data_IF_321067338947
#
_entry.id   IF_321067338947
#
_cell.length_a   1.000
_cell.length_b   1.000
_cell.length_c   1.000
_cell.angle_alpha   90.00
_cell.angle_beta   90.00
_cell.angle_gamma   90.00
#
_symmetry.space_group_name_H-M   'P 1'
#
loop_
_entity.id
_entity.type
_entity.pdbx_description
1 polymer ?
#
# COMPACT_ATOMS: atom_id res chain seq x y z
N UNK A 1 11.09 -5.00 7.59
CA UNK A 1 12.58 -4.42 6.81
C UNK A 1 11.95 -3.68 5.60
N UNK A 2 11.98 -2.58 5.62
CA UNK A 2 11.18 -2.51 3.53
C UNK A 2 11.89 -3.17 3.03
N UNK A 3 11.30 -4.27 1.73
CA UNK A 3 11.40 -4.56 0.41
C UNK A 3 12.52 -3.90 0.06
N UNK A 4 13.73 -4.71 -0.22
CA UNK A 4 13.89 -3.28 -1.54
C UNK A 4 13.59 -3.93 -2.68
N UNK A 5 13.63 -3.42 -4.37
CA UNK A 5 12.89 -4.35 -5.64
C UNK A 5 14.30 -4.51 -6.08
N UNK A 6 15.51 -3.74 -5.98
CA UNK A 6 16.66 -3.96 -6.43
C UNK A 6 17.30 -5.28 -6.04
N UNK A 7 17.17 -5.75 -4.88
CA UNK A 7 17.62 -7.11 -4.13
C UNK A 7 16.72 -8.35 -5.31
N UNK A 8 15.55 -7.64 -4.81
CA UNK A 8 14.80 -9.06 -5.89
C UNK A 8 14.76 -9.31 -7.06
N UNK A 9 15.65 -8.01 -7.78
CA UNK A 9 15.21 -7.80 -9.22
C UNK A 9 17.26 -8.63 -9.40
N UNK A 10 18.01 -8.56 -8.59
CA UNK A 10 19.40 -8.92 -8.64
C UNK A 10 19.86 -10.47 -8.47
N UNK A 11 18.65 -10.73 -7.54
CA UNK A 11 18.53 -12.24 -7.13
C UNK A 11 18.08 -12.99 -8.12
N UNK A 12 16.64 -12.31 -8.35
CA UNK A 12 16.42 -13.08 -9.43
C UNK A 12 17.37 -13.62 -10.32
N UNK A 13 17.67 -12.46 -11.15
CA UNK A 13 18.84 -12.97 -12.55
C UNK A 13 20.04 -13.53 -11.92
N UNK A 14 20.48 -13.75 -10.67
CA UNK A 14 21.56 -14.10 -9.96
C UNK A 14 21.87 -15.52 -10.18
N UNK A 15 20.68 -15.86 -9.56
CA UNK A 15 19.73 -17.19 -9.39
C UNK A 15 18.98 -18.22 -10.36
N UNK A 16 18.21 -17.28 -11.54
CA UNK A 16 17.80 -17.65 -12.59
C UNK A 16 18.37 -19.01 -13.32
N UNK A 17 19.79 -19.17 -13.53
CA UNK A 17 20.53 -20.66 -14.37
C UNK A 17 20.10 -21.51 -13.50
N UNK A 18 20.02 -21.60 -11.79
CA UNK A 18 19.57 -22.45 -11.04
C UNK A 18 18.37 -23.09 -10.87
N UNK A 19 17.68 -22.64 -12.19
CA UNK A 19 15.74 -22.52 -11.59
C UNK A 19 15.07 -21.98 -10.87
N UNK A 20 15.54 -21.07 -10.29
CA UNK A 20 14.72 -20.11 -9.28
C UNK A 20 13.73 -19.29 -10.21
N UNK A 21 12.38 -19.60 -10.26
CA UNK A 21 11.44 -18.77 -10.49
C UNK A 21 10.92 -17.47 -9.25
N UNK A 22 10.98 -16.43 -9.65
CA UNK A 22 10.33 -15.94 -9.51
C UNK A 22 8.77 -15.30 -8.52
N UNK A 23 8.03 -16.06 -9.00
CA UNK A 23 6.89 -16.26 -8.70
C UNK A 23 6.90 -17.37 -7.46
N UNK A 24 7.49 -17.79 -6.93
CA UNK A 24 7.85 -18.25 -5.47
C UNK A 24 8.38 -16.94 -4.21
N UNK A 25 8.47 -15.67 -4.65
CA UNK A 25 8.70 -14.84 -3.98
C UNK A 25 7.83 -14.60 -2.82
N UNK A 26 8.00 -14.48 -1.46
CA UNK A 26 7.23 -14.14 -0.66
C UNK A 26 7.23 -12.97 0.41
N UNK A 27 7.09 -12.05 -0.16
CA UNK A 27 6.78 -10.52 0.06
C UNK A 27 5.48 -10.65 1.16
N UNK A 28 6.05 -10.00 2.31
CA UNK A 28 5.37 -10.63 3.73
C UNK A 28 5.61 -9.08 4.87
N UNK A 29 4.65 -8.75 5.18
CA UNK A 29 4.05 -7.46 6.05
C UNK A 29 3.83 -8.18 7.78
N UNK A 30 4.64 -7.61 8.98
CA UNK A 30 4.96 -8.44 9.93
C UNK A 30 5.03 -7.36 10.58
N UNK A 31 4.82 -7.12 12.33
CA UNK A 31 5.24 -6.81 13.66
C UNK A 31 5.01 -7.64 14.82
N UNK A 32 5.75 -7.26 15.54
CA UNK A 32 5.77 -8.43 17.50
C UNK A 32 4.44 -8.00 17.68
N UNK A 33 3.84 -6.84 17.57
CA UNK A 33 2.26 -6.02 17.63
C UNK A 33 1.11 -7.22 17.29
N UNK A 34 1.39 -7.93 16.38
CA UNK A 34 0.38 -9.20 15.32
C UNK A 34 1.01 -10.15 15.69
N UNK A 35 1.61 -10.66 16.85
CA UNK A 35 2.64 -11.79 16.71
C UNK A 35 3.92 -12.19 15.52
N UNK A 36 3.59 -11.82 14.61
CA UNK A 36 4.61 -11.55 13.56
C UNK A 36 3.83 -11.38 12.17
N UNK A 37 2.71 -12.31 11.91
CA UNK A 37 2.13 -11.88 10.80
C UNK A 37 0.82 -11.00 10.60
N UNK A 38 1.23 -10.35 9.02
CA UNK A 38 0.02 -9.04 8.89
C UNK A 38 -1.01 -9.48 7.61
N UNK A 39 -0.21 -9.22 6.80
CA UNK A 39 -0.26 -9.56 5.25
C UNK A 39 0.80 -10.05 4.51
N UNK A 40 0.11 -10.57 3.15
CA UNK A 40 1.43 -11.53 2.72
C UNK A 40 0.93 -12.56 1.87
N UNK A 41 1.47 -13.00 0.65
CA UNK A 41 1.77 -14.60 0.68
C UNK A 41 3.25 -14.39 -1.01
N UNK A 42 3.31 -16.10 -1.16
CA UNK A 42 3.61 -16.32 -2.12
C UNK A 42 3.19 -15.98 -3.39
N UNK A 43 3.79 -14.80 -4.30
CA UNK A 43 3.06 -14.37 -5.45
C UNK A 43 4.16 -13.70 -6.14
N UNK A 44 3.73 -13.56 -7.40
CA UNK A 44 4.65 -12.49 -8.26
C UNK A 44 4.55 -10.97 -7.50
N UNK A 45 5.85 -10.74 -7.39
CA UNK A 45 6.07 -9.47 -6.55
C UNK A 45 5.53 -8.10 -7.30
N UNK A 46 4.24 -7.46 -7.14
CA UNK A 46 4.00 -6.32 -8.09
C UNK A 46 4.88 -4.95 -7.60
N UNK A 47 5.58 -4.35 -8.29
CA UNK A 47 6.09 -3.26 -7.75
C UNK A 47 5.69 -1.86 -8.51
N UNK A 48 5.45 -0.81 -7.79
CA UNK A 48 4.45 -0.11 -8.14
C UNK A 48 5.73 1.29 -8.29
N UNK A 49 5.83 2.20 -9.17
CA UNK A 49 7.15 3.32 -9.47
C UNK A 49 6.00 4.69 -8.92
N UNK A 50 6.43 5.24 -7.51
CA UNK A 50 5.33 6.29 -7.25
C UNK A 50 6.44 7.75 -6.72
N UNK A 51 5.65 9.02 -7.54
CA UNK A 51 6.77 9.90 -7.27
C UNK A 51 6.62 10.76 -5.52
N UNK A 52 7.71 10.49 -5.11
CA UNK A 52 7.85 11.24 -3.93
C UNK A 52 7.14 12.37 -2.82
N UNK A 53 6.90 13.48 -4.09
CA UNK A 53 6.16 14.55 -3.50
C UNK A 53 4.37 13.81 -3.53
N UNK A 54 4.33 12.53 -3.93
CA UNK A 54 2.74 12.19 -3.59
C UNK A 54 2.56 10.79 -2.29
N UNK A 55 3.89 11.31 -1.60
CA UNK A 55 4.04 10.53 -0.54
C UNK A 55 3.50 10.94 0.52
N UNK A 56 2.92 12.32 1.00
CA UNK A 56 2.55 13.35 2.08
C UNK A 56 1.52 12.13 2.99
N UNK A 57 1.13 12.20 4.21
CA UNK A 57 -0.38 11.81 4.59
C UNK A 57 -1.38 12.53 3.90
N UNK A 58 -2.49 11.81 3.47
CA UNK A 58 -3.97 12.23 2.79
C UNK A 58 -3.57 12.30 1.66
N UNK A 59 -2.61 12.46 0.69
CA UNK A 59 -2.05 12.44 -0.64
C UNK A 59 -2.76 11.08 -1.58
N UNK A 60 -2.89 11.39 -2.89
CA UNK A 60 -3.02 10.35 -3.63
C UNK A 60 -1.55 9.43 -4.23
N UNK A 61 -1.21 8.62 -4.00
CA UNK A 61 0.59 8.38 -4.32
C UNK A 61 0.44 7.99 -5.91
N UNK A 62 -0.70 7.78 -6.54
CA UNK A 62 -0.54 8.44 -8.32
C UNK A 62 0.43 6.99 -8.62
N UNK A 63 0.25 6.00 -8.74
CA UNK A 63 1.10 4.96 -9.00
C UNK A 63 1.27 5.19 -10.67
N UNK A 64 2.58 4.48 -11.45
CA UNK A 64 2.67 4.22 -12.55
C UNK A 64 2.32 3.28 -12.56
N UNK A 65 2.09 2.33 -13.39
CA UNK A 65 2.35 0.92 -13.69
C UNK A 65 3.35 0.66 -14.22
N UNK A 66 4.64 -0.10 -13.79
CA UNK A 66 5.06 -0.52 -14.45
C UNK A 66 5.13 -1.36 -15.50
N UNK A 67 4.71 -2.03 -16.72
CA UNK A 67 4.89 -3.13 -17.52
C UNK A 67 5.78 -3.58 -17.61
N UNK A 68 5.92 -4.97 -17.03
CA UNK A 68 7.46 -5.70 -17.14
C UNK A 68 8.25 -5.94 -18.45
N UNK A 69 9.41 -4.81 -18.55
CA UNK A 69 9.95 -4.98 -19.79
C UNK A 69 10.97 -3.64 -19.54
N UNK A 70 10.63 -2.67 -18.93
CA UNK A 70 11.37 -0.93 -19.01
C UNK A 70 12.00 -0.80 -18.05
N UNK A 71 12.06 -1.65 -17.04
CA UNK A 71 13.24 -1.23 -15.84
C UNK A 71 14.24 -0.68 -15.61
N UNK A 72 15.23 -0.35 -16.77
CA UNK A 72 16.21 -0.22 -17.02
C UNK A 72 16.92 1.09 -16.62
N UNK A 73 15.38 2.16 -17.00
CA UNK A 73 15.65 3.50 -16.64
C UNK A 73 16.13 4.02 -14.97
N UNK A 74 17.21 4.71 -15.28
CA UNK A 74 17.42 4.90 -13.62
C UNK A 74 16.34 5.90 -13.50
N UNK A 75 15.16 5.22 -12.19
CA UNK A 75 14.59 6.35 -11.74
C UNK A 75 15.12 7.62 -11.25
N UNK A 76 14.88 8.64 -11.53
CA UNK A 76 14.93 9.91 -10.86
C UNK A 76 14.95 9.85 -9.60
N UNK A 77 15.91 10.63 -8.82
CA UNK A 77 15.75 10.83 -7.52
C UNK A 77 14.07 11.43 -6.72
N UNK A 78 13.31 11.98 -7.74
CA UNK A 78 11.80 12.44 -7.34
C UNK A 78 11.38 11.08 -7.19
N UNK A 79 11.56 9.72 -7.84
CA UNK A 79 10.61 8.33 -7.84
C UNK A 79 11.25 7.57 -6.81
N UNK A 80 10.17 6.88 -6.25
CA UNK A 80 10.65 5.27 -5.29
C UNK A 80 9.73 4.41 -6.05
N UNK A 81 10.57 3.33 -5.49
CA UNK A 81 9.76 1.83 -6.01
C UNK A 81 9.04 1.29 -4.87
N UNK A 82 7.48 1.04 -4.95
CA UNK A 82 7.43 0.09 -3.48
C UNK A 82 6.53 -1.07 -4.20
N UNK A 83 7.29 -2.13 -3.45
CA UNK A 83 6.91 -3.60 -3.84
C UNK A 83 5.59 -3.67 -2.82
N UNK A 84 4.27 -4.58 -3.09
CA UNK A 84 3.38 -4.65 -3.17
C UNK A 84 3.14 -6.27 -1.97
N UNK A 85 2.56 -5.89 -1.51
CA UNK A 85 1.91 -6.93 -0.29
C UNK A 85 0.61 -7.19 -0.43
N UNK A 86 0.30 -8.46 -0.96
CA UNK A 86 -1.47 -8.51 -0.66
C UNK A 86 -1.72 -8.92 0.21
N UNK A 87 -3.13 -8.21 0.31
CA UNK A 87 -4.23 -8.45 1.21
C UNK A 87 -5.28 -9.10 0.85
N UNK A 88 -4.96 -10.31 2.06
CA UNK A 88 -6.05 -11.27 1.49
C UNK A 88 -7.04 -10.68 2.59
N UNK A 89 -8.38 -11.23 2.08
CA UNK A 89 -9.87 -11.52 3.03
C UNK A 89 -9.31 -11.64 4.46
N UNK A 90 -10.22 -10.99 5.72
CA UNK A 90 -9.70 -11.41 6.41
C UNK A 90 -11.00 -12.19 7.22
N UNK A 91 -11.99 -12.93 5.97
CA UNK A 91 -12.49 -14.05 6.75
C UNK A 91 -11.92 -15.70 6.41
N UNK A 92 -10.72 -15.49 5.28
CA UNK A 92 -9.62 -15.99 5.31
C UNK A 92 -8.42 -16.29 6.09
N UNK A 93 -7.72 -15.21 7.09
CA UNK A 93 -6.46 -14.60 7.50
C UNK A 93 -7.01 -14.43 8.76
N UNK A 94 -8.60 -13.97 9.17
CA UNK A 94 -8.53 -13.45 10.80
C UNK A 94 -7.76 -12.48 10.82
N UNK A 95 -7.49 -11.19 10.04
CA UNK A 95 -6.72 -10.28 9.84
C UNK A 95 -7.24 -9.04 8.71
N UNK A 96 -7.54 -7.85 9.28
CA UNK A 96 -8.00 -6.63 8.92
C UNK A 96 -6.60 -5.79 8.80
N UNK A 97 -6.54 -5.57 7.24
CA UNK A 97 -5.96 -4.23 6.99
C UNK A 97 -6.37 -3.37 6.47
N UNK A 98 -6.02 -1.79 7.04
CA UNK A 98 -6.86 -0.65 6.79
C UNK A 98 -5.91 0.66 6.23
N UNK A 99 -6.15 1.46 5.85
CA UNK A 99 -5.61 2.66 5.80
C UNK A 99 -6.39 3.84 6.56
N UNK A 100 -5.88 4.59 7.33
CA UNK A 100 -6.15 5.70 8.09
C UNK A 100 -5.56 6.96 8.27
N UNK A 101 -5.62 7.80 8.39
CA UNK A 101 -5.41 9.35 8.80
C UNK A 101 -4.67 8.90 10.06
N UNK A 102 -3.58 9.03 10.57
CA UNK A 102 -2.70 9.31 11.49
C UNK A 102 -3.97 9.83 13.14
N UNK A 103 -3.90 10.96 12.50
CA UNK A 103 -4.50 12.07 14.05
C UNK A 103 -5.81 12.20 14.34
N UNK A 104 -6.53 11.98 12.78
CA UNK A 104 -8.22 12.05 12.99
C UNK A 104 -8.91 10.39 13.46
N UNK A 105 -8.14 9.13 12.58
CA UNK A 105 -8.81 8.17 12.57
C UNK A 105 -9.49 7.64 11.60
N UNK A 106 -9.42 8.74 10.55
CA UNK A 106 -10.51 8.55 9.47
C UNK A 106 -10.00 7.55 8.49
N UNK A 107 -10.89 7.15 8.17
CA UNK A 107 -10.50 5.52 7.38
C UNK A 107 -10.30 6.40 5.85
N UNK A 108 -9.17 6.30 5.36
CA UNK A 108 -8.61 6.85 3.93
C UNK A 108 -9.15 6.18 2.82
N UNK A 109 -9.19 6.46 1.17
CA UNK A 109 -9.77 5.32 0.51
C UNK A 109 -8.48 5.28 -0.33
N UNK A 110 -8.78 4.05 -1.05
CA UNK A 110 -7.66 3.54 -2.43
C UNK A 110 -6.83 4.22 -2.61
N UNK A 111 -5.65 4.16 -2.69
CA UNK A 111 -4.74 5.18 -3.43
C UNK A 111 -4.18 6.24 -2.39
N UNK A 112 -4.92 6.58 -1.44
CA UNK A 112 -4.23 7.70 -0.03
C UNK A 112 -3.62 6.99 0.42
N UNK A 113 -2.62 8.18 1.32
CA UNK A 113 -1.43 7.29 2.12
C UNK A 113 -1.42 7.89 3.25
N UNK A 114 -1.72 6.77 4.45
CA UNK A 114 -1.62 7.05 5.66
C UNK A 114 -1.17 5.98 6.28
N UNK A 115 -1.22 5.90 7.49
CA UNK A 115 -0.89 5.08 8.64
C UNK A 115 -1.64 3.74 8.53
N UNK A 116 -0.86 2.31 8.51
CA UNK A 116 -1.83 1.38 8.62
C UNK A 116 -2.45 0.95 9.43
N UNK A 117 -3.43 0.59 9.38
CA UNK A 117 -4.12 0.02 10.59
C UNK A 117 -4.50 -1.36 10.55
N UNK A 118 -4.40 -2.57 11.64
CA UNK A 118 -4.88 -3.61 11.59
C UNK A 118 -5.71 -3.97 13.15
N UNK A 119 -6.19 -5.10 12.44
CA UNK A 119 -7.77 -5.28 13.61
C UNK A 119 -7.51 -7.48 13.60
N UNK A 120 -7.06 -7.87 14.49
CA UNK A 120 -7.43 -9.53 14.11
C UNK A 120 -6.93 -9.85 15.34
N UNK A 121 -7.27 -11.17 15.28
CA UNK A 121 -7.40 -12.02 16.23
C UNK A 121 -5.50 -12.53 17.16
N UNK A 122 -4.59 -12.76 15.77
CA UNK A 122 -3.40 -12.11 16.35
C UNK A 122 -2.70 -10.76 16.85
N UNK A 123 -3.18 -10.03 17.09
CA UNK A 123 -3.32 -8.77 17.72
C UNK A 123 -2.95 -8.54 19.08
N UNK A 124 -2.16 -8.16 19.52
CA UNK A 124 -1.72 -8.23 20.77
C UNK A 124 -2.42 -7.74 21.96
N UNK A 125 -2.23 -8.21 23.00
CA UNK A 125 -3.53 -7.39 24.23
C UNK A 125 -3.08 -6.03 24.62
N UNK A 126 -1.92 -5.68 24.54
CA UNK A 126 -0.75 -4.78 25.01
C UNK A 126 0.44 -4.71 25.16
N UNK A 127 1.40 -4.04 25.97
CA UNK A 127 2.61 -3.81 26.17
C UNK A 127 2.61 -4.04 27.76
N UNK A 128 3.36 -5.10 28.02
CA UNK A 128 3.54 -5.33 29.72
C UNK A 128 3.71 -4.13 30.75
N UNK A 129 3.03 -3.95 31.63
CA UNK A 129 3.04 -2.84 32.45
C UNK A 129 2.65 -1.44 31.94
N UNK A 130 2.71 -0.94 30.62
CA UNK A 130 2.68 -0.04 30.00
C UNK A 130 1.07 0.06 29.40
N UNK A 131 0.11 0.25 30.36
CA UNK A 131 -1.68 0.37 30.12
C UNK A 131 -1.61 1.80 29.13
N UNK A 132 -1.08 3.24 29.65
CA UNK A 132 -1.68 3.84 28.35
C UNK A 132 -1.40 3.86 27.16
N UNK A 133 0.01 3.44 27.22
CA UNK A 133 0.43 3.07 25.48
C UNK A 133 -0.42 1.86 25.40
N UNK A 134 -0.46 0.87 25.69
CA UNK A 134 -1.56 -0.11 25.27
C UNK A 134 -2.47 0.35 24.98
N UNK A 135 -3.65 1.19 25.83
CA UNK A 135 -4.77 1.82 25.41
C UNK A 135 -4.31 3.00 23.75
N UNK A 136 -3.46 3.57 23.76
CA UNK A 136 -3.12 4.36 22.68
C UNK A 136 -2.44 3.62 21.54
N UNK A 137 -2.01 2.13 21.61
CA UNK A 137 -1.60 1.73 20.68
C UNK A 137 -2.45 0.90 20.17
N UNK A 138 -3.08 -0.13 20.67
CA UNK A 138 -4.32 -1.42 20.53
C UNK A 138 -5.71 -1.00 20.51
N UNK A 139 -6.03 -0.31 20.92
CA UNK A 139 -7.46 0.80 21.39
C UNK A 139 -8.05 1.53 20.70
N UNK A 140 -7.46 1.41 19.41
CA UNK A 140 -8.54 2.41 18.33
C UNK A 140 -9.39 2.63 17.49
N UNK A 141 -10.48 3.13 17.57
CA UNK A 141 -11.80 3.29 16.75
C UNK A 141 -11.50 3.97 15.31
N UNK A 142 -11.74 3.56 14.73
CA UNK A 142 -11.85 3.75 13.05
C UNK A 142 -12.98 4.66 13.01
N UNK A 143 -12.68 6.07 12.57
CA UNK A 143 -13.80 6.54 11.60
C UNK A 143 -13.88 6.48 10.13
N UNK A 144 -15.16 6.24 9.80
CA UNK A 144 -15.90 5.55 8.92
C UNK A 144 -16.64 7.04 7.76
N UNK A 145 -15.54 7.54 7.00
CA UNK A 145 -16.91 8.92 5.92
C UNK A 145 -17.62 8.26 4.92
N UNK A 146 -18.71 8.42 4.94
CA UNK A 146 -19.40 8.34 3.99
C UNK A 146 -19.15 8.76 2.57
N UNK A 147 -18.23 7.97 1.87
CA UNK A 147 -18.16 8.87 0.14
C UNK A 147 -18.58 8.80 -0.82
N UNK A 148 -18.68 10.01 -0.26
CA UNK A 148 -19.21 10.75 -1.56
C UNK A 148 -18.84 10.80 -2.79
N UNK A 149 -18.57 9.71 -3.57
CA UNK A 149 -17.64 10.02 -4.88
C UNK A 149 -17.53 10.93 -5.51
N UNK A 150 -16.45 11.24 -5.78
CA UNK A 150 -16.17 12.04 -7.12
C UNK A 150 -15.61 10.42 -7.85
N UNK A 151 -15.26 10.51 -8.77
CA UNK A 151 -14.76 9.12 -9.76
C UNK A 151 -13.23 10.02 -10.32
N UNK A 152 -12.47 9.00 -9.41
CA UNK A 152 -10.87 9.06 -9.79
C UNK A 152 -10.80 9.96 -10.78
N UNK A 153 -11.52 9.76 -12.58
CA UNK A 153 -11.61 10.25 -13.26
C UNK A 153 -11.56 11.81 -13.05
N UNK A 154 -12.25 12.91 -12.53
CA UNK A 154 -12.33 14.00 -12.28
C UNK A 154 -11.16 15.12 -12.14
N UNK A 155 -10.34 14.00 -11.03
CA UNK A 155 -9.72 14.71 -10.63
C UNK A 155 -8.05 14.58 -12.07
N UNK A 156 -8.22 13.38 -11.98
CA UNK A 156 -7.10 13.40 -13.32
C UNK A 156 -7.39 14.20 -14.67
N UNK A 157 -8.44 13.88 -14.94
CA UNK A 157 -8.72 15.40 -16.24
C UNK A 157 -8.19 16.25 -15.74
N UNK A 158 -8.80 17.16 -15.05
CA UNK A 158 -8.69 18.69 -13.87
C UNK A 158 -6.79 18.90 -14.76
N UNK A 159 -5.86 17.38 -13.82
CA UNK A 159 -4.12 17.32 -13.71
C UNK A 159 -3.36 16.99 -14.90
N UNK A 160 -3.95 16.37 -15.73
CA UNK A 160 -3.81 15.58 -16.80
C UNK A 160 -3.53 17.37 -17.88
N UNK A 161 -4.78 18.00 -17.99
CA UNK A 161 -5.10 19.65 -18.37
C UNK A 161 -3.78 20.48 -18.21
N UNK A 162 -3.30 20.14 -17.25
CA UNK A 162 -2.20 21.71 -16.40
C UNK A 162 -0.94 21.11 -16.40
N UNK A 163 -0.68 19.75 -17.25
CA UNK A 163 1.09 19.32 -17.32
C UNK A 163 1.50 19.25 -18.41
N UNK A 164 0.39 19.86 -20.00
CA UNK A 164 0.73 19.90 -21.17
C UNK A 164 1.35 18.59 -21.94
N UNK A 165 0.80 17.43 -21.07
CA UNK A 165 1.22 16.40 -22.08
C UNK A 165 -0.18 15.88 -22.47
N UNK A 166 0.32 15.95 -24.15
CA UNK A 166 -0.92 15.63 -24.92
C UNK A 166 -0.99 14.08 -24.91
N UNK A 167 -2.12 13.19 -23.98
CA UNK A 167 -2.21 12.00 -24.19
C UNK A 167 -3.78 12.18 -25.39
N UNK A 168 -3.16 11.51 -26.52
CA UNK A 168 -4.37 11.55 -27.12
C UNK A 168 -5.20 10.30 -26.78
N UNK A 169 -6.57 11.26 -26.64
CA UNK A 169 -7.59 10.95 -25.91
C UNK A 169 -8.74 10.12 -26.89
N UNK A 170 -8.29 8.42 -27.50
CA UNK A 170 -9.07 7.47 -28.59
C UNK A 170 -9.83 6.80 -27.74
N UNK A 171 -11.35 7.83 -27.40
CA UNK A 171 -12.34 6.96 -27.55
C UNK A 171 -12.22 5.72 -26.43
N UNK A 172 -13.65 6.22 -25.39
CA UNK A 172 -14.33 5.52 -24.45
C UNK A 172 -14.12 3.26 -24.83
N UNK A 173 -13.59 3.10 -23.36
CA UNK A 173 -14.14 1.93 -22.68
C UNK A 173 -12.86 1.08 -23.04
N UNK A 174 -12.20 0.24 -21.93
CA UNK A 174 -10.94 -0.65 -21.85
C UNK A 174 -9.25 -0.25 -22.09
N UNK A 175 -9.17 0.41 -20.87
CA UNK A 175 -7.76 0.54 -20.57
C UNK A 175 -7.69 -0.98 -20.96
N UNK A 176 -6.38 -1.41 -21.85
CA UNK A 176 -5.96 -2.58 -22.41
C UNK A 176 -5.03 -2.25 -21.49
N UNK A 177 -5.29 -2.80 -19.63
CA UNK A 177 -3.98 -3.49 -18.77
C UNK A 177 -3.72 -4.85 -19.72
N UNK A 178 -2.53 -5.53 -20.14
CA UNK A 178 -2.43 -6.75 -20.72
C UNK A 178 -3.64 -7.59 -19.68
N UNK A 179 -4.53 -8.68 -20.43
CA UNK A 179 -5.39 -9.95 -20.15
C UNK A 179 -4.21 -10.94 -19.40
N UNK A 180 -4.91 -11.51 -18.51
CA UNK A 180 -5.13 -12.64 -18.14
C UNK A 180 -5.33 -13.21 -16.60
N UNK A 181 -6.78 -13.08 -15.95
CA UNK A 181 -7.62 -14.06 -16.32
C UNK A 181 -9.43 -13.42 -16.04
N UNK A 182 -10.23 -13.15 -16.62
CA UNK A 182 -11.03 -12.03 -16.73
C UNK A 182 -12.55 -12.99 -16.00
N UNK A 183 -12.59 -13.36 -15.04
CA UNK A 183 -13.25 -14.44 -14.37
C UNK A 183 -13.53 -14.55 -12.50
N UNK A 184 -12.38 -13.92 -12.19
CA UNK A 184 -12.78 -13.84 -10.75
C UNK A 184 -12.47 -12.61 -9.91
N UNK A 185 -12.43 -11.40 -10.60
CA UNK A 185 -12.09 -10.41 -10.16
C UNK A 185 -13.49 -9.10 -9.78
N UNK A 186 -14.62 -9.92 -10.00
CA UNK A 186 -16.15 -9.03 -9.84
C UNK A 186 -16.78 -9.44 -8.81
N UNK A 187 -16.24 -10.46 -7.77
CA UNK A 187 -16.63 -10.93 -6.65
C UNK A 187 -15.58 -9.98 -5.70
N UNK A 188 -14.64 -9.63 -5.93
CA UNK A 188 -13.55 -9.21 -4.75
C UNK A 188 -14.07 -7.50 -4.71
N UNK A 189 -14.22 -6.59 -6.12
CA UNK A 189 -15.03 -5.69 -5.94
C UNK A 189 -15.76 -5.16 -5.34
N UNK A 190 -16.45 -5.97 -4.12
CA UNK A 190 -17.41 -6.09 -4.04
C UNK A 190 -17.06 -6.08 -1.89
N UNK A 191 -15.90 -6.76 -2.01
CA UNK A 191 -15.22 -7.02 -0.56
C UNK A 191 -14.88 -5.77 -0.37
N UNK A 192 -14.59 -4.83 -0.83
CA UNK A 192 -13.68 -3.47 -0.41
C UNK A 192 -14.81 -2.66 -0.05
N UNK A 193 -15.88 -2.19 -0.29
CA UNK A 193 -16.55 -1.42 -0.32
C UNK A 193 -17.88 -1.74 0.19
N UNK A 194 -18.56 -3.06 0.64
CA UNK A 194 -19.57 -3.88 1.10
C UNK A 194 -19.42 -3.31 2.94
N UNK A 195 -19.89 -2.52 3.70
CA UNK A 195 -20.31 -2.89 4.85
C UNK A 195 -20.41 -4.43 5.03
N UNK A 196 -19.44 -4.81 5.59
CA UNK A 196 -19.29 -6.87 5.34
C UNK A 196 -18.76 -7.18 6.40
N UNK A 197 -18.28 -6.18 7.42
CA UNK A 197 -17.54 -7.02 9.13
C UNK A 197 -17.20 -5.05 9.65
N UNK A 198 -18.47 -5.18 10.73
CA UNK A 198 -18.61 -4.44 11.61
C UNK A 198 -17.45 -4.90 12.67
N UNK A 199 -16.73 -5.62 12.39
CA UNK A 199 -15.41 -5.75 13.26
C UNK A 199 -15.09 -4.66 14.16
N UNK A 200 -16.34 -5.22 15.26
CA UNK A 200 -15.97 -4.12 16.65
C UNK A 200 -14.98 -3.96 17.03
N UNK A 201 -13.54 -4.61 17.01
CA UNK A 201 -12.87 -4.92 17.36
C UNK A 201 -11.61 -3.33 17.24
N UNK A 202 -11.05 -3.71 18.11
CA UNK A 202 -9.89 -2.15 17.97
C UNK A 202 -9.08 -2.45 16.61
N UNK A 203 -8.12 -1.38 16.73
CA UNK A 203 -7.34 -1.09 15.53
C UNK A 203 -5.88 -0.80 16.24
N UNK A 204 -5.17 -1.73 16.00
CA UNK A 204 -3.44 -1.76 16.26
C UNK A 204 -3.21 -0.34 15.20
N UNK A 205 -2.39 0.54 15.94
CA UNK A 205 -1.82 1.97 15.10
C UNK A 205 -0.56 1.27 15.48
N UNK A 206 -0.19 0.95 13.79
CA UNK A 206 1.39 0.04 13.65
C UNK A 206 2.52 1.37 13.97
N UNK A 207 1.89 2.61 13.42
CA UNK A 207 3.33 3.42 13.06
C UNK A 207 3.84 3.62 11.92
N UNK A 208 3.38 2.77 11.01
CA UNK A 208 3.60 2.39 9.45
C UNK A 208 2.35 3.30 8.77
N UNK A 209 3.42 3.70 7.76
CA UNK A 209 2.85 5.02 6.54
C UNK A 209 2.76 3.71 5.34
N UNK A 210 1.61 3.76 4.50
CA UNK A 210 1.14 3.07 3.42
C UNK A 210 0.02 3.52 2.61
N UNK A 211 -0.02 2.90 1.24
CA UNK A 211 -1.93 3.15 0.79
C UNK A 211 -1.95 1.89 0.49
N UNK A 212 -3.35 1.43 0.07
CA UNK A 212 -3.85 0.24 -0.84
C UNK A 212 -3.87 0.47 -1.91
N UNK A 213 -3.74 -0.60 -2.85
CA UNK A 213 -4.00 0.02 -4.36
C UNK A 213 -4.06 -1.72 -4.70
N UNK A 214 -5.29 -1.91 -5.69
CA UNK A 214 -5.31 -3.13 -6.65
C UNK A 214 -5.28 -4.05 -5.33
N UNK A 215 -5.89 -4.35 -3.84
CA UNK A 215 -5.48 -5.51 -3.05
C UNK A 215 -4.32 -5.32 -2.15
N UNK A 216 -3.46 -4.92 -2.08
CA UNK A 216 -2.49 -4.95 -1.86
C UNK A 216 -1.70 -3.45 -1.24
N UNK A 217 -1.10 -3.41 -0.04
CA UNK A 217 0.02 -3.04 1.00
C UNK A 217 0.89 -2.60 0.48
N UNK A 218 1.11 -1.19 0.11
CA UNK A 218 2.89 -0.71 -0.32
C UNK A 218 2.78 0.42 0.57
N UNK A 219 4.16 -0.12 1.38
CA UNK A 219 4.89 0.70 2.70
C UNK A 219 5.53 1.23 2.03
N UNK A 220 5.71 2.79 2.74
CA UNK A 220 6.81 3.95 2.18
C UNK A 220 7.38 4.50 3.44
N UNK A 221 7.41 4.21 4.66
CA UNK A 221 8.04 4.28 4.99
C UNK A 221 7.59 4.39 6.75
N UNK A 222 7.99 4.78 7.43
CA UNK A 222 7.16 4.88 9.37
C UNK A 222 6.96 6.04 9.49
N UNK A 223 6.00 6.89 9.86
CA UNK A 223 5.46 8.22 10.62
C UNK A 223 6.93 8.76 11.63
N UNK A 224 7.29 7.95 12.19
CA UNK A 224 8.49 8.79 12.59
C UNK A 224 10.00 9.35 12.10
N UNK A 225 9.77 8.18 11.14
CA UNK A 225 11.42 8.41 10.19
C UNK A 225 11.10 9.31 8.62
N UNK A 226 10.04 10.15 9.11
CA UNK A 226 10.07 10.98 7.83
C UNK A 226 10.11 12.34 8.54
N UNK A 227 11.28 12.78 7.11
CA UNK A 227 11.87 14.07 7.35
C UNK A 227 11.16 14.87 5.61
N UNK A 228 10.28 16.08 6.66
CA UNK A 228 9.80 16.83 5.59
C UNK A 228 10.85 18.07 5.57
N UNK A 229 11.25 18.50 4.36
CA UNK A 229 12.58 19.20 4.49
C UNK A 229 11.93 19.80 2.81
N UNK A 230 12.11 20.81 2.70
CA UNK A 230 11.41 22.38 1.68
C UNK A 230 10.87 21.58 1.13
N UNK A 231 9.22 21.55 1.98
CA UNK A 231 7.76 20.82 0.94
C UNK A 231 8.10 19.32 0.45
N UNK A 232 9.17 18.63 0.40
CA UNK A 232 9.36 16.89 0.15
C UNK A 232 9.49 16.59 1.05
N UNK A 233 8.59 15.37 1.48
CA UNK A 233 8.72 13.97 2.09
C UNK A 233 10.14 12.93 1.76
N UNK A 234 10.75 12.99 2.61
CA UNK A 234 11.99 12.02 3.07
C UNK A 234 11.96 11.09 3.83
N UNK A 235 12.35 9.83 3.26
CA UNK A 235 12.01 8.55 4.54
C UNK A 235 13.91 8.31 4.80
N UNK A 236 13.35 8.25 5.85
CA UNK A 236 15.21 7.82 6.26
C UNK A 236 15.87 7.09 5.37
N UNK A 237 15.78 5.67 5.23
CA UNK A 237 16.13 4.72 4.18
C UNK A 237 16.56 5.04 2.72
N UNK A 238 15.61 6.52 2.03
CA UNK A 238 16.26 6.60 1.23
C UNK A 238 17.42 7.87 1.27
N UNK A 239 17.63 8.01 2.40
CA UNK A 239 18.73 9.33 2.86
C UNK A 239 20.56 7.94 3.04
N UNK A 240 20.25 6.81 3.19
CA UNK A 240 20.78 6.19 3.71
C UNK A 240 21.86 5.14 2.74
N UNK A 241 21.31 5.81 1.29
CA UNK A 241 21.83 5.09 0.19
C UNK A 241 23.10 5.54 0.09
#
# INVERSE_FOLDING_TARGET
>A
EPIRPATLRDFTVRFAPCGFDPGVWACLYGLAETCLYACGRSENVICLTVPRSRLGIGDIAMPLATSGGDSDRPLSDDWIECPGVHIRPANETGQTVRIAHPDTGAVLCEGQVGEVRLAGESVALGYWQLEDLSAATFRESLRFEEAVHPTIQDQVQSEVSATGLTAELTDVGHCKIASMEHHLAQETLAATTARGDADSRPYLRTGDLGFVWDGRLFLVGRIKDVICLKGRTLHAHDVEC
#
